data_IF_027929771350
#
_entry.id   IF_027929771350
#
_cell.length_a   1.000
_cell.length_b   1.000
_cell.length_c   1.000
_cell.angle_alpha   90.00
_cell.angle_beta   90.00
_cell.angle_gamma   90.00
#
_symmetry.space_group_name_H-M   'P 1'
#
loop_
_entity.id
_entity.type
_entity.pdbx_description
1 polymer ?
#
# COMPACT_ATOMS: atom_id res chain seq x y z
N UNK A 1 -27.15 0.91 -12.71
CA UNK A 1 -26.50 0.92 -11.42
C UNK A 1 -25.92 -0.91 -11.25
N UNK A 2 -24.76 -0.94 -10.67
CA UNK A 2 -23.99 -1.71 -10.82
C UNK A 2 -24.66 -3.22 -9.58
N UNK A 3 -24.71 -4.11 -10.21
CA UNK A 3 -25.58 -5.21 -9.13
C UNK A 3 -24.24 -5.66 -8.23
N UNK A 4 -24.19 -4.97 -6.88
CA UNK A 4 -23.09 -5.30 -5.65
C UNK A 4 -23.45 -6.73 -5.21
N UNK A 5 -23.43 -7.46 -5.75
CA UNK A 5 -24.18 -8.95 -5.24
C UNK A 5 -23.07 -10.05 -6.22
N UNK A 6 -22.40 -9.37 -7.50
CA UNK A 6 -22.39 -10.33 -8.36
C UNK A 6 -20.65 -10.64 -7.63
N UNK A 7 -20.25 -11.91 -7.28
CA UNK A 7 -18.87 -12.74 -6.61
C UNK A 7 -18.16 -12.44 -7.65
N UNK A 8 -17.21 -11.62 -7.54
CA UNK A 8 -15.95 -11.58 -8.60
C UNK A 8 -15.25 -12.72 -8.01
N UNK A 9 -14.87 -13.54 -9.34
CA UNK A 9 -13.45 -14.36 -9.14
C UNK A 9 -13.78 -15.63 -8.33
N UNK A 10 -15.38 -16.02 -7.95
CA UNK A 10 -15.72 -17.37 -7.57
C UNK A 10 -14.98 -18.48 -7.99
N UNK A 11 -14.90 -18.24 -9.16
CA UNK A 11 -14.55 -19.73 -10.47
C UNK A 11 -13.14 -19.87 -9.98
N UNK A 12 -12.08 -18.94 -9.73
CA UNK A 12 -11.29 -19.25 -9.27
C UNK A 12 -10.67 -19.18 -7.84
N UNK A 13 -9.60 -20.66 -7.76
CA UNK A 13 -9.25 -20.77 -6.29
C UNK A 13 -8.36 -19.05 -5.69
N UNK A 14 -8.03 -19.18 -4.66
CA UNK A 14 -7.27 -18.30 -3.77
C UNK A 14 -5.86 -18.55 -3.75
N UNK A 15 -5.07 -17.41 -4.58
CA UNK A 15 -3.80 -17.77 -4.57
C UNK A 15 -3.13 -17.26 -3.17
N UNK A 16 -2.65 -18.23 -3.28
CA UNK A 16 -1.29 -17.99 -1.84
C UNK A 16 -0.13 -16.74 -2.19
N UNK A 17 0.50 -16.82 -0.93
CA UNK A 17 1.84 -15.85 -1.44
C UNK A 17 2.85 -16.52 -1.69
N UNK A 18 3.19 -17.57 -1.57
CA UNK A 18 4.11 -18.78 -2.25
C UNK A 18 4.21 -18.87 -3.71
N UNK A 19 2.23 -19.39 -4.20
CA UNK A 19 2.05 -19.13 -5.52
C UNK A 19 2.74 -18.10 -6.06
N UNK A 20 2.28 -16.52 -5.68
CA UNK A 20 2.33 -15.91 -6.53
C UNK A 20 3.79 -15.34 -6.41
N UNK A 21 4.63 -15.92 -5.51
CA UNK A 21 6.21 -15.44 -5.43
C UNK A 21 7.22 -16.42 -5.99
N UNK A 22 6.58 -17.67 -6.41
CA UNK A 22 6.66 -18.66 -7.63
C UNK A 22 6.80 -18.30 -8.71
N UNK A 23 5.81 -17.45 -9.11
CA UNK A 23 5.23 -17.15 -10.46
C UNK A 23 6.18 -16.15 -10.74
N UNK A 24 6.52 -15.06 -9.74
CA UNK A 24 7.86 -14.03 -9.91
C UNK A 24 9.20 -14.32 -10.30
N UNK A 25 9.29 -15.79 -9.41
CA UNK A 25 10.86 -15.89 -9.48
C UNK A 25 10.93 -16.53 -10.92
N UNK A 26 10.13 -17.58 -12.07
CA UNK A 26 9.92 -17.58 -12.74
C UNK A 26 9.81 -16.89 -13.89
N UNK A 27 9.03 -16.04 -13.68
CA UNK A 27 9.35 -14.92 -14.81
C UNK A 27 10.70 -13.87 -14.66
N UNK A 28 11.30 -13.67 -13.57
CA UNK A 28 12.59 -13.49 -12.92
C UNK A 28 13.88 -14.62 -13.93
N UNK A 29 13.60 -15.53 -14.58
CA UNK A 29 14.29 -16.02 -14.64
C UNK A 29 15.81 -16.73 -14.15
N UNK A 30 14.94 -16.77 -12.43
CA UNK A 30 16.46 -16.98 -11.49
C UNK A 30 16.87 -15.53 -11.14
N UNK A 31 16.74 -14.67 -11.94
CA UNK A 31 17.18 -13.43 -11.46
C UNK A 31 16.48 -13.47 -9.78
N UNK A 32 17.77 -12.11 -8.72
CA UNK A 32 17.62 -12.60 -7.49
C UNK A 32 16.01 -11.34 -7.24
N UNK A 33 15.21 -11.78 -6.67
CA UNK A 33 13.98 -11.37 -6.49
C UNK A 33 14.32 -9.55 -5.66
N UNK A 34 15.40 -9.79 -4.81
CA UNK A 34 15.39 -8.76 -4.09
C UNK A 34 16.21 -7.84 -4.77
N UNK A 35 17.11 -8.26 -5.64
CA UNK A 35 17.67 -7.11 -6.02
C UNK A 35 17.40 -6.71 -7.19
N UNK A 36 16.38 -7.31 -7.91
CA UNK A 36 15.97 -6.74 -9.15
C UNK A 36 13.79 -5.91 -8.89
N UNK A 37 13.54 -6.32 -7.56
CA UNK A 37 12.04 -5.76 -7.69
C UNK A 37 12.20 -4.95 -6.11
N UNK A 38 13.12 -4.75 -5.40
CA UNK A 38 12.81 -4.83 -4.42
C UNK A 38 13.54 -3.30 -4.49
N UNK A 39 12.89 -1.63 -4.07
CA UNK A 39 13.45 -0.43 -3.73
C UNK A 39 13.92 0.31 -2.43
N UNK A 40 15.08 0.09 -2.47
CA UNK A 40 15.58 0.80 -1.23
C UNK A 40 15.86 1.98 -1.24
N UNK A 41 15.37 2.59 -0.40
CA UNK A 41 15.43 4.23 -0.01
C UNK A 41 16.52 4.30 0.69
N UNK A 42 17.26 5.53 0.27
CA UNK A 42 18.24 6.31 1.27
C UNK A 42 18.11 6.27 2.62
N UNK A 43 16.56 6.47 3.24
CA UNK A 43 16.43 5.93 4.71
C UNK A 43 16.59 4.75 5.06
N UNK A 44 17.21 3.80 4.36
CA UNK A 44 17.23 2.71 4.94
C UNK A 44 15.96 1.41 4.87
N UNK A 45 14.63 1.76 4.02
CA UNK A 45 13.34 1.13 4.22
C UNK A 45 13.30 0.31 2.79
N UNK A 46 13.25 -1.12 2.82
CA UNK A 46 13.28 -1.54 1.94
C UNK A 46 11.15 -2.07 1.15
N UNK A 47 11.19 -1.15 0.26
CA UNK A 47 10.01 -1.21 -0.18
C UNK A 47 9.51 -2.17 -1.45
N UNK A 48 9.14 -3.31 -1.09
CA UNK A 48 8.64 -4.20 -1.40
C UNK A 48 7.57 -4.07 -3.05
N UNK A 49 7.64 -4.94 -3.75
CA UNK A 49 6.78 -4.14 -5.08
C UNK A 49 5.33 -4.88 -5.10
N UNK A 50 5.28 -5.53 -3.86
CA UNK A 50 3.29 -5.91 -3.27
C UNK A 50 3.73 -6.22 -2.18
N UNK A 51 2.28 -6.28 -1.85
CA UNK A 51 1.89 -6.23 -0.31
C UNK A 51 -0.02 -7.28 -0.73
N UNK A 52 -0.01 -7.47 0.58
CA UNK A 52 -1.21 -8.64 0.52
C UNK A 52 -1.70 -8.39 1.91
N UNK A 53 -2.80 -9.07 2.19
CA UNK A 53 -4.26 -9.07 3.17
C UNK A 53 -2.72 -9.25 5.06
N UNK A 54 -2.18 -10.01 4.29
CA UNK A 54 -1.37 -10.73 5.87
C UNK A 54 -0.52 -9.84 6.36
N UNK A 55 0.09 -8.86 4.79
CA UNK A 55 1.24 -7.55 5.73
C UNK A 55 0.36 -6.48 6.48
N UNK A 56 -0.70 -6.68 6.53
CA UNK A 56 -1.75 -5.46 7.48
C UNK A 56 -2.25 -6.15 8.75
N UNK A 57 -2.24 -7.65 8.44
CA UNK A 57 -2.32 -8.28 9.98
C UNK A 57 -2.30 -7.77 11.14
N UNK A 58 -2.97 -7.83 12.11
CA UNK A 58 -2.31 -7.16 13.30
C UNK A 58 -2.23 -5.87 13.62
N UNK A 59 -2.06 -5.30 12.45
CA UNK A 59 -1.94 -3.41 12.85
C UNK A 59 -3.52 -3.00 13.29
N UNK A 60 -3.35 -2.68 14.84
CA UNK A 60 -4.51 -2.01 15.43
C UNK A 60 -5.20 -0.91 14.87
N UNK A 61 -4.31 -0.04 14.30
CA UNK A 61 -4.93 0.93 13.64
C UNK A 61 -6.00 1.14 12.32
N UNK A 62 -6.15 -0.33 11.66
CA UNK A 62 -6.69 -0.30 9.95
C UNK A 62 -8.00 0.21 10.17
N UNK A 63 -8.70 0.12 11.28
CA UNK A 63 -10.20 0.52 11.61
C UNK A 63 -10.21 2.15 12.40
N UNK A 64 -8.95 2.72 12.54
CA UNK A 64 -8.69 3.74 13.33
C UNK A 64 -9.61 4.84 11.97
N UNK A 65 -10.07 6.39 12.82
CA UNK A 65 -11.06 7.04 12.34
C UNK A 65 -10.23 8.21 12.41
N UNK A 66 -10.20 9.12 11.49
CA UNK A 66 -10.33 10.45 11.22
C UNK A 66 -10.10 11.08 12.36
N UNK A 67 -9.24 12.26 13.63
CA UNK A 67 -9.91 12.96 14.24
C UNK A 67 -10.10 12.14 15.76
N UNK A 68 -9.61 10.68 15.15
CA UNK A 68 -9.60 9.91 16.91
C UNK A 68 -7.85 9.51 17.46
N UNK A 69 -7.35 9.54 18.30
CA UNK A 69 -6.16 8.79 18.97
C UNK A 69 -5.68 7.32 18.31
N UNK A 70 -4.23 7.17 17.40
CA UNK A 70 -3.17 7.99 17.57
C UNK A 70 -3.18 8.92 16.49
N UNK A 71 -3.94 9.41 15.77
CA UNK A 71 -4.29 10.44 15.06
C UNK A 71 -3.69 9.87 13.42
N UNK A 72 -4.07 8.75 13.09
CA UNK A 72 -3.12 7.75 11.86
C UNK A 72 -3.56 8.55 10.71
N UNK A 73 -4.89 8.19 10.78
CA UNK A 73 -5.24 9.34 9.36
C UNK A 73 -6.32 10.47 9.40
N UNK A 74 -5.53 11.23 10.17
CA UNK A 74 -5.52 12.66 10.15
C UNK A 74 -6.01 13.59 11.85
N UNK A 75 -5.44 14.40 12.18
CA UNK A 75 -6.63 15.28 13.33
C UNK A 75 -7.53 15.78 13.23
N UNK A 76 -8.23 15.87 11.96
CA UNK A 76 -9.44 16.87 11.46
C UNK A 76 -10.47 15.44 10.47
N UNK A 77 -11.64 16.01 10.50
CA UNK A 77 -12.81 14.97 9.50
C UNK A 77 -12.42 15.44 8.52
N UNK A 78 -12.55 17.06 8.25
CA UNK A 78 -12.69 17.33 6.72
C UNK A 78 -11.07 17.57 6.21
N UNK A 79 -11.32 18.32 4.65
CA UNK A 79 -10.48 18.12 4.20
C UNK A 79 -9.76 19.79 3.70
N UNK A 80 -10.40 20.60 4.22
CA UNK A 80 -10.19 21.93 4.47
C UNK A 80 -8.56 22.68 4.85
N UNK A 81 -8.01 22.02 3.89
CA UNK A 81 -6.41 22.67 3.96
C UNK A 81 -6.28 23.76 3.67
N UNK A 82 -5.37 24.93 4.09
CA UNK A 82 -5.15 26.36 3.70
C UNK A 82 -4.22 26.57 2.30
N UNK A 83 -4.75 27.17 1.40
CA UNK A 83 -3.38 27.34 0.72
C UNK A 83 -2.32 28.55 1.30
N UNK A 84 -0.98 27.81 0.50
CA UNK A 84 -0.09 28.64 1.23
C UNK A 84 1.00 29.02 0.01
N UNK A 85 1.18 29.79 -0.09
CA UNK A 85 1.56 30.81 -1.44
C UNK A 85 3.29 31.32 -0.29
N UNK A 86 4.73 30.27 -0.25
CA UNK A 86 5.62 31.71 -0.26
C UNK A 86 5.97 32.35 -1.41
N UNK A 87 5.93 33.71 -1.20
CA UNK A 87 6.55 35.31 -1.89
C UNK A 87 7.95 35.07 -1.44
N UNK A 88 8.39 35.17 -2.29
CA UNK A 88 10.01 35.45 -2.66
C UNK A 88 10.00 36.70 -3.11
N UNK A 89 10.30 38.01 -2.58
CA UNK A 89 10.20 39.18 -2.85
C UNK A 89 12.40 39.68 -3.18
N UNK A 90 12.98 40.05 -4.25
CA UNK A 90 14.05 40.25 -4.54
C UNK A 90 14.30 41.58 -5.17
N UNK A 91 15.18 42.89 -4.28
CA UNK A 91 14.70 43.93 -4.51
C UNK A 91 15.43 44.44 -5.84
#
# INVERSE_FOLDING_TARGET
>A
MANSNEKLFSDFPHVTTEEWMAKITADLKGADFDKKLVWRTNEGFNVKPFYRREDVEGLSTLNALPGEFPYLRGTKLDNSWLVRQDISVED
#
